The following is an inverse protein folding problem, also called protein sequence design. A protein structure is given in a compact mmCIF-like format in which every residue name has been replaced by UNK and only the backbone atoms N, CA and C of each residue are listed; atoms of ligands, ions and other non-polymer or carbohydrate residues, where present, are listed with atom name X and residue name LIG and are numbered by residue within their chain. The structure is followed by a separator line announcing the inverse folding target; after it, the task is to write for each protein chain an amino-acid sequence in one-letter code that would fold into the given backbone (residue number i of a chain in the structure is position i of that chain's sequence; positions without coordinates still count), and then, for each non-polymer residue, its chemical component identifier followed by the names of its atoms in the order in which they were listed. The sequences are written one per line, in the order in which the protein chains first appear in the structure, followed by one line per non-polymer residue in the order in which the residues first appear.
data_IF_708274640244
#
_entry.id   IF_708274640244
#
_cell.length_a   1.000
_cell.length_b   1.000
_cell.length_c   1.000
_cell.angle_alpha   90.00
_cell.angle_beta   90.00
_cell.angle_gamma   90.00
#
_symmetry.space_group_name_H-M   'P 1'
#
loop_
_entity.id
_entity.type
_entity.pdbx_description
1 polymer ?
#
# COMPACT_ATOMS: atom_id res chain seq x y z
N UNK A 1 -27.71 5.23 0.65
CA UNK A 1 -26.51 5.27 0.97
C UNK A 1 -25.79 5.26 0.13
N UNK A 2 -24.75 5.68 0.57
CA UNK A 2 -23.43 6.39 -0.69
C UNK A 2 -22.84 4.93 -0.50
N UNK A 3 -22.51 4.35 -1.93
CA UNK A 3 -21.56 3.38 -2.27
C UNK A 3 -20.31 4.04 -2.29
N UNK A 4 -19.64 5.07 -1.74
CA UNK A 4 -18.54 5.95 -1.78
C UNK A 4 -17.53 4.30 -0.99
N UNK A 5 -16.33 4.34 -1.93
CA UNK A 5 -15.39 3.20 -1.33
C UNK A 5 -14.60 3.42 -0.09
N UNK A 6 -14.61 2.70 0.59
CA UNK A 6 -13.35 3.28 2.21
C UNK A 6 -12.29 3.56 1.71
N UNK A 7 -11.24 4.10 2.26
CA UNK A 7 -10.04 4.45 2.15
C UNK A 7 -9.48 3.50 2.11
N UNK A 8 -9.58 2.05 2.75
CA UNK A 8 -9.00 0.99 2.42
C UNK A 8 -9.30 -0.04 1.13
N UNK A 9 -10.68 0.36 0.50
CA UNK A 9 -10.55 -0.26 -0.46
C UNK A 9 -9.94 0.86 -1.60
N UNK A 10 -10.04 2.09 -1.44
CA UNK A 10 -9.08 3.03 -2.58
C UNK A 10 -7.53 2.66 -2.67
N UNK A 11 -6.86 3.04 -1.26
CA UNK A 11 -5.08 2.33 -1.27
C UNK A 11 -5.25 1.04 -1.68
N UNK A 12 -5.90 -0.46 -1.98
CA UNK A 12 -6.28 -1.61 -2.39
C UNK A 12 -6.40 -1.47 -3.83
N UNK A 13 -7.02 -0.51 -4.49
CA UNK A 13 -6.65 -0.39 -5.82
C UNK A 13 -5.59 0.49 -6.15
N UNK A 14 -5.20 1.52 -5.56
CA UNK A 14 -3.61 2.08 -5.93
C UNK A 14 -2.39 1.33 -5.79
N UNK A 15 -2.57 0.44 -4.92
CA UNK A 15 -1.55 -0.40 -4.53
C UNK A 15 -1.55 -1.54 -6.04
N UNK A 16 -2.62 -1.97 -6.49
CA UNK A 16 -3.11 -2.94 -7.81
C UNK A 16 -2.68 -1.99 -9.23
N UNK A 17 -2.83 -0.39 -8.94
CA UNK A 17 -2.44 0.08 -10.18
C UNK A 17 -0.82 0.63 -10.52
N UNK A 18 -0.75 1.00 -9.03
CA UNK A 18 1.14 1.23 -8.78
C UNK A 18 1.97 -0.02 -9.38
N UNK A 19 1.62 -1.29 -8.53
CA UNK A 19 2.70 -2.74 -9.36
C UNK A 19 1.91 -3.45 -10.15
N UNK A 20 1.18 -3.07 -11.02
CA UNK A 20 0.35 -3.26 -12.20
C UNK A 20 1.19 -4.17 -13.34
N UNK A 21 2.12 -3.46 -13.28
CA UNK A 21 3.64 -4.25 -13.99
C UNK A 21 4.62 -5.31 -13.51
N UNK A 22 4.98 -5.07 -11.81
CA UNK A 22 5.64 -5.64 -11.22
C UNK A 22 5.20 -7.19 -11.04
N UNK A 23 6.34 -8.11 -11.26
CA UNK A 23 6.31 -9.58 -10.45
C UNK A 23 6.93 -10.02 -9.71
N UNK A 24 7.66 -10.62 -8.83
CA UNK A 24 7.80 -11.42 -7.95
C UNK A 24 8.79 -12.06 -8.42
N UNK A 25 10.14 -11.73 -7.83
CA UNK A 25 11.36 -12.74 -8.49
C UNK A 25 11.49 -13.53 -8.17
N UNK A 26 10.87 -14.68 -7.35
CA UNK A 26 10.70 -16.16 -6.92
C UNK A 26 9.91 -16.54 -8.14
N UNK A 27 8.75 -16.86 -8.24
CA UNK A 27 7.39 -17.15 -9.07
C UNK A 27 7.08 -16.86 -10.31
N UNK A 28 7.06 -15.25 -10.43
CA UNK A 28 6.46 -14.76 -11.49
C UNK A 28 5.06 -14.18 -11.42
N UNK A 29 4.66 -14.46 -10.12
CA UNK A 29 3.37 -14.02 -9.54
C UNK A 29 3.29 -12.78 -9.58
N UNK A 30 2.25 -11.54 -9.79
CA UNK A 30 1.83 -10.57 -9.36
C UNK A 30 2.21 -10.08 -8.40
N UNK A 31 3.10 -8.96 -8.11
CA UNK A 31 3.27 -8.61 -6.91
C UNK A 31 2.60 -8.13 -5.65
N UNK A 32 1.80 -7.03 -6.72
CA UNK A 32 0.57 -6.93 -5.60
C UNK A 32 -0.04 -7.97 -4.43
N UNK A 33 0.15 -9.34 -4.81
CA UNK A 33 -0.43 -9.93 -3.97
C UNK A 33 0.21 -9.95 -2.01
N UNK A 34 1.40 -9.30 -2.69
CA UNK A 34 2.32 -9.48 -1.53
C UNK A 34 1.75 -8.18 -0.09
N UNK A 35 1.24 -6.61 -0.64
CA UNK A 35 0.77 -5.77 0.01
C UNK A 35 -0.53 -6.46 0.10
N UNK A 36 -0.98 -7.01 -0.51
CA UNK A 36 -2.69 -7.47 -0.06
C UNK A 36 -2.49 -8.48 1.05
N UNK A 37 -1.92 -9.46 1.33
CA UNK A 37 -1.07 -10.60 2.18
C UNK A 37 -1.02 -9.63 3.59
N UNK A 38 -0.18 -9.10 3.48
CA UNK A 38 0.20 -7.99 4.64
C UNK A 38 -1.11 -7.51 5.03
N UNK A 39 -1.85 -6.65 4.15
CA UNK A 39 -3.19 -5.77 4.81
C UNK A 39 -3.93 -6.95 5.26
N UNK A 40 -4.51 -7.79 4.51
CA UNK A 40 -5.51 -8.91 5.31
C UNK A 40 -4.85 -9.85 6.51
N UNK A 41 -3.69 -9.90 6.96
CA UNK A 41 -2.82 -10.05 8.16
C UNK A 41 -3.71 -9.42 9.24
N UNK A 42 -2.90 -8.11 9.08
CA UNK A 42 -3.28 -6.73 9.55
C UNK A 42 -4.60 -6.71 10.34
N UNK A 43 -5.75 -6.60 9.36
CA UNK A 43 -7.28 -6.30 9.73
C UNK A 43 -7.69 -7.62 10.28
N UNK A 44 -7.17 -9.03 10.48
CA UNK A 44 -7.56 -9.84 11.17
C UNK A 44 -7.00 -9.87 12.14
N UNK A 45 -5.96 -9.30 12.48
CA UNK A 45 -5.24 -8.81 14.22
C UNK A 45 -6.32 -7.68 14.46
N UNK A 46 -7.40 -7.03 13.71
CA UNK A 46 -7.58 -5.42 14.07
C UNK A 46 -6.81 -4.40 14.65
N UNK A 47 -6.00 -4.13 13.90
CA UNK A 47 -5.50 -2.86 13.69
C UNK A 47 -5.89 -1.93 12.92
N UNK A 48 -5.78 -0.75 13.09
CA UNK A 48 -6.67 0.62 12.61
C UNK A 48 -6.32 0.56 11.14
N UNK A 49 -6.78 1.32 10.29
CA UNK A 49 -7.19 1.72 9.11
C UNK A 49 -5.86 2.62 8.83
N UNK A 50 -5.41 3.29 9.14
CA UNK A 50 -4.23 3.45 9.05
C UNK A 50 -2.71 2.30 8.62
N UNK A 51 -2.79 1.42 9.38
CA UNK A 51 -1.75 0.77 9.30
C UNK A 51 -2.32 -0.56 8.60
N UNK A 52 -3.25 -0.68 8.07
CA UNK A 52 -3.94 -1.59 7.23
C UNK A 52 -3.63 -0.96 5.65
N UNK A 53 -3.90 0.86 5.58
CA UNK A 53 -3.57 1.45 4.44
C UNK A 53 -1.85 1.54 4.30
N UNK A 54 -0.97 1.64 5.26
CA UNK A 54 0.38 1.56 4.89
C UNK A 54 0.83 0.31 4.69
N UNK A 55 -0.04 -0.81 4.90
CA UNK A 55 0.75 -2.12 4.63
C UNK A 55 0.14 -2.67 3.15
N UNK A 56 -0.56 -1.71 2.59
CA UNK A 56 -1.18 -1.73 1.62
C UNK A 56 -0.37 -0.91 0.73
N UNK A 57 0.87 -0.01 1.16
CA UNK A 57 1.90 1.23 0.23
C UNK A 57 2.70 0.64 0.58
N UNK A 58 3.15 -0.13 1.30
CA UNK A 58 4.46 -0.45 1.88
C UNK A 58 5.57 0.05 0.98
N UNK A 59 5.71 -1.14 -0.36
CA UNK A 59 6.88 -0.83 -1.11
C UNK A 59 6.46 0.06 -2.23
N UNK A 60 5.47 0.96 -2.01
CA UNK A 60 4.91 1.72 -3.02
C UNK A 60 5.95 3.08 -3.75
N UNK A 61 6.32 3.57 -2.43
CA UNK A 61 7.49 4.44 -2.24
C UNK A 61 8.93 3.69 -3.47
N UNK A 62 9.30 2.40 -3.15
CA UNK A 62 10.60 1.89 -2.90
C UNK A 62 10.61 1.67 -4.51
N UNK A 63 9.13 0.57 -5.02
CA UNK A 63 9.04 0.09 -6.21
C UNK A 63 8.39 0.85 -7.53
N UNK A 64 7.75 1.33 -7.43
CA UNK A 64 6.58 1.93 -8.37
C UNK A 64 7.24 3.35 -8.96
N UNK A 65 7.85 4.14 -8.48
CA UNK A 65 7.86 5.81 -8.70
C UNK A 65 7.12 6.81 -8.18
N UNK A 66 5.78 6.22 -7.08
CA UNK A 66 5.18 7.15 -6.96
C UNK A 66 5.68 7.75 -5.58
N UNK A 67 5.58 8.98 -6.28
CA UNK A 67 6.51 10.43 -5.06
C UNK A 67 5.59 10.27 -3.70
N UNK A 68 6.14 10.57 -2.66
CA UNK A 68 5.38 10.82 -1.19
C UNK A 68 4.54 11.76 -1.33
N UNK A 69 4.07 12.32 -1.81
CA UNK A 69 3.21 13.68 -2.08
C UNK A 69 1.72 13.05 -2.53
N UNK A 70 2.07 12.01 -3.57
CA UNK A 70 0.73 11.61 -3.51
C UNK A 70 0.18 10.56 -2.40
N UNK A 71 1.05 10.00 -1.99
CA UNK A 71 0.49 8.83 -0.73
C UNK A 71 -0.06 9.95 0.31
N UNK A 72 0.80 11.58 0.46
CA UNK A 72 0.74 12.51 1.57
C UNK A 72 -0.84 13.22 1.29
N UNK A 73 -1.42 13.55 0.02
CA UNK A 73 -2.51 14.16 -0.62
C UNK A 73 -3.66 13.16 -0.81
N UNK A 74 -3.65 12.01 -0.62
CA UNK A 74 -4.73 10.88 -0.90
C UNK A 74 -4.93 10.06 0.35
N UNK A 75 -4.04 9.77 1.26
CA UNK A 75 -4.32 8.62 2.40
C UNK A 75 -3.63 9.73 3.55
N UNK A 76 -3.40 10.86 3.48
CA UNK A 76 -3.24 11.83 4.87
C UNK A 76 -1.51 11.48 5.06
N UNK A 77 -1.32 12.40 6.25
CA UNK A 77 0.36 12.23 6.78
C UNK A 77 0.70 11.31 7.83
N UNK A 78 -0.76 10.82 8.34
CA UNK A 78 -0.07 9.70 9.16
C UNK A 78 0.16 8.55 8.51
N UNK A 79 -0.21 8.38 7.57
CA UNK A 79 -0.08 6.92 6.27
C UNK A 79 1.32 6.85 5.55
N UNK A 80 1.67 8.24 5.21
CA UNK A 80 2.84 8.68 4.68
C UNK A 80 4.08 8.03 5.59
N UNK A 81 3.89 8.80 7.15
CA UNK A 81 4.99 8.76 8.02
C UNK A 81 5.53 7.12 7.90
N UNK A 82 4.21 6.54 8.27
CA UNK A 82 4.25 5.11 8.64
C UNK A 82 4.92 4.52 7.27
N UNK A 83 4.41 4.39 6.26
CA UNK A 83 5.05 4.05 4.86
C UNK A 83 6.64 4.40 4.39
N UNK A 84 7.03 5.63 4.68
CA UNK A 84 8.06 6.12 5.02
C UNK A 84 9.28 5.93 6.04
N UNK A 85 8.40 5.38 7.06
CA UNK A 85 9.22 4.34 8.39
C UNK A 85 9.49 2.90 7.84
N UNK A 86 8.92 2.58 7.11
CA UNK A 86 9.23 1.04 6.26
C UNK A 86 9.74 0.92 5.35
N UNK A 87 10.16 2.14 4.08
CA UNK A 87 10.48 2.21 2.86
C UNK A 87 12.36 1.90 3.15
N UNK A 88 13.17 0.76 2.19
CA UNK A 88 13.99 1.09 2.99
C UNK A 88 14.85 1.96 1.21
N UNK A 89 16.15 2.80 1.97
CA UNK A 89 16.69 3.43 1.30
C UNK A 89 17.79 3.05 0.03
N UNK A 90 17.40 2.76 -0.59
CA UNK A 90 18.49 1.93 -2.02
C UNK A 90 19.08 2.92 -2.51
N UNK A 91 20.02 2.76 -1.56
CA UNK A 91 21.57 4.19 -1.72
C UNK A 91 22.44 2.93 -2.96
#
# INVERSE_FOLDING_TARGET
MSNAPTRIEEAMRFACEAHKTQTRKSDGSPYVVHPLMCAHMLTRKGFEDDVIIAALLHDVLEDTGVAKETIRAQFGNHVLEIVEGVTEDKL
#
